data_IF_545010715696
#
_entry.id   IF_545010715696
#
_cell.length_a   1.000
_cell.length_b   1.000
_cell.length_c   1.000
_cell.angle_alpha   90.00
_cell.angle_beta   90.00
_cell.angle_gamma   90.00
#
_symmetry.space_group_name_H-M   'P 1'
#
loop_
_entity.id
_entity.type
_entity.pdbx_description
1 polymer ?
#
# COMPACT_ATOMS: atom_id res chain seq x y z
N UNK A 1 -4.31 62.96 -56.23
CA UNK A 1 -4.40 61.31 -55.95
C UNK A 1 -3.28 60.94 -54.97
N UNK A 2 -3.76 60.38 -54.06
CA UNK A 2 -2.84 59.61 -53.32
C UNK A 2 -2.70 57.92 -54.16
N UNK A 3 -1.40 57.18 -53.65
CA UNK A 3 -1.46 56.45 -52.49
C UNK A 3 0.11 56.43 -52.26
N UNK A 4 0.34 56.55 -50.25
CA UNK A 4 0.47 55.53 -49.54
C UNK A 4 1.82 54.76 -50.22
N UNK A 5 2.43 54.66 -48.90
CA UNK A 5 3.85 54.00 -48.20
C UNK A 5 4.25 54.64 -47.10
N UNK A 6 5.15 54.04 -45.74
CA UNK A 6 4.74 53.34 -45.00
C UNK A 6 5.30 53.66 -43.93
N UNK A 7 4.63 52.89 -42.73
CA UNK A 7 5.52 53.14 -41.33
C UNK A 7 6.63 52.64 -41.30
N UNK A 8 7.30 52.82 -40.14
CA UNK A 8 8.52 52.00 -39.10
C UNK A 8 8.65 52.89 -37.61
N UNK A 9 8.03 52.78 -36.60
CA UNK A 9 8.61 52.84 -35.34
C UNK A 9 9.31 51.45 -34.84
N UNK A 10 10.46 51.75 -34.17
CA UNK A 10 11.23 50.65 -33.52
C UNK A 10 10.73 51.11 -31.90
N UNK A 11 10.17 50.20 -31.58
CA UNK A 11 9.96 49.87 -30.05
C UNK A 11 11.41 48.38 -29.56
N UNK A 12 12.17 49.13 -28.80
CA UNK A 12 12.91 47.87 -28.74
C UNK A 12 12.39 47.04 -27.10
N UNK A 13 11.83 45.55 -27.03
CA UNK A 13 11.40 45.14 -26.11
C UNK A 13 12.69 44.21 -25.63
N UNK A 14 13.17 44.64 -24.29
CA UNK A 14 14.00 43.78 -23.93
C UNK A 14 13.52 42.09 -23.42
N UNK A 15 13.53 41.61 -24.12
CA UNK A 15 13.06 40.07 -24.19
C UNK A 15 13.98 39.00 -22.48
N UNK A 16 13.31 39.35 -21.76
CA UNK A 16 13.81 38.64 -20.62
C UNK A 16 13.75 36.89 -20.74
N UNK A 17 15.37 36.22 -20.91
CA UNK A 17 14.79 35.23 -20.46
C UNK A 17 14.75 34.24 -19.53
N UNK A 18 13.25 33.88 -19.13
CA UNK A 18 13.35 33.23 -18.12
C UNK A 18 13.07 31.86 -18.67
N UNK A 19 14.12 31.12 -18.69
CA UNK A 19 14.45 29.45 -18.95
C UNK A 19 13.30 28.73 -17.67
N UNK A 20 12.64 27.99 -17.99
CA UNK A 20 11.65 26.68 -17.29
C UNK A 20 12.56 26.36 -16.61
N UNK A 21 13.59 25.99 -15.44
CA UNK A 21 13.91 25.56 -14.41
C UNK A 21 13.07 24.00 -14.41
N UNK A 22 12.82 23.40 -15.04
CA UNK A 22 11.80 21.57 -14.90
C UNK A 22 12.82 21.11 -13.44
N UNK A 23 12.41 21.90 -12.47
CA UNK A 23 12.88 20.58 -11.19
C UNK A 23 12.17 19.54 -11.46
N UNK A 24 13.06 18.62 -11.82
CA UNK A 24 12.67 16.83 -11.68
C UNK A 24 12.83 16.68 -10.11
N UNK A 25 11.82 16.59 -9.71
CA UNK A 25 11.34 15.78 -8.03
C UNK A 25 12.12 14.38 -8.40
N UNK A 26 13.07 14.34 -7.37
CA UNK A 26 13.86 13.43 -7.35
C UNK A 26 13.25 12.74 -6.32
N UNK A 27 12.63 11.14 -6.68
CA UNK A 27 12.46 10.43 -5.72
C UNK A 27 12.61 9.96 -4.76
N UNK A 28 12.51 9.53 -3.55
CA UNK A 28 13.10 9.38 -2.55
C UNK A 28 14.10 7.59 -2.86
N UNK A 29 15.01 7.91 -2.41
CA UNK A 29 16.14 6.92 -2.55
C UNK A 29 15.51 5.39 -1.67
N UNK A 30 15.92 4.72 -1.70
CA UNK A 30 15.40 3.33 -1.32
C UNK A 30 15.80 3.20 0.16
N UNK A 31 17.11 3.64 0.93
CA UNK A 31 17.15 3.71 1.97
C UNK A 31 16.07 4.90 3.05
N UNK A 32 15.54 5.87 2.22
CA UNK A 32 14.67 6.88 2.78
C UNK A 32 13.31 6.46 2.74
N UNK A 33 12.86 5.72 2.36
CA UNK A 33 11.78 4.49 1.87
C UNK A 33 11.61 3.72 3.09
N UNK A 34 12.84 3.02 3.33
CA UNK A 34 13.34 1.83 4.32
C UNK A 34 12.93 3.17 5.62
N UNK A 35 13.41 3.97 5.77
CA UNK A 35 13.73 4.66 7.09
C UNK A 35 12.75 5.36 7.42
N UNK A 36 11.33 5.48 6.35
CA UNK A 36 10.21 6.30 6.06
C UNK A 36 8.74 5.29 6.71
N UNK A 37 9.30 3.64 6.72
CA UNK A 37 8.44 2.80 8.06
C UNK A 37 8.06 3.08 9.29
N UNK A 38 6.92 3.40 10.05
CA UNK A 38 7.18 3.59 11.14
C UNK A 38 7.12 2.49 12.11
N UNK A 39 7.57 2.88 13.61
CA UNK A 39 7.90 2.04 14.63
C UNK A 39 6.32 1.03 14.91
N UNK A 40 4.91 1.70 14.62
CA UNK A 40 3.57 1.47 14.65
C UNK A 40 3.84 -0.11 13.92
N UNK A 41 4.48 -0.08 13.16
CA UNK A 41 4.28 -1.10 11.60
C UNK A 41 5.23 -2.03 11.66
N UNK A 42 5.02 -2.99 12.93
CA UNK A 42 6.01 -3.61 13.32
C UNK A 42 5.98 -5.28 12.39
N UNK A 43 4.74 -5.17 11.18
CA UNK A 43 5.20 -6.37 10.48
C UNK A 43 4.05 -6.22 9.22
N UNK A 44 5.45 -6.20 7.91
CA UNK A 44 4.60 -5.89 7.19
C UNK A 44 5.07 -7.78 5.79
N UNK A 45 4.04 -8.20 5.43
CA UNK A 45 4.18 -9.55 4.42
C UNK A 45 3.73 -9.06 3.01
N UNK A 46 4.46 -9.52 2.16
CA UNK A 46 3.52 -9.37 0.51
C UNK A 46 3.63 -10.61 0.15
N UNK A 47 2.92 -11.12 -0.53
CA UNK A 47 2.95 -12.47 -1.00
C UNK A 47 1.50 -12.89 -2.11
N UNK A 48 1.70 -13.84 -3.25
CA UNK A 48 0.63 -13.97 -4.06
C UNK A 48 0.52 -13.76 -5.07
N UNK A 49 -0.54 -13.95 -5.73
CA UNK A 49 -1.00 -13.03 -6.63
C UNK A 49 -2.48 -12.40 -7.09
N UNK A 50 -2.91 -11.74 -7.31
CA UNK A 50 -4.15 -11.88 -8.26
C UNK A 50 -4.62 -10.99 -9.14
N UNK A 51 -5.38 -11.47 -10.19
CA UNK A 51 -5.75 -10.68 -11.29
C UNK A 51 -7.26 -10.42 -11.44
N UNK A 52 -7.93 -9.76 -11.80
CA UNK A 52 -9.52 -9.16 -11.69
C UNK A 52 -9.37 -8.81 -13.10
N UNK A 53 -10.67 -8.88 -14.22
CA UNK A 53 -10.48 -8.17 -15.12
C UNK A 53 -9.96 -6.36 -15.26
N UNK A 54 -9.51 -5.86 -14.11
CA UNK A 54 -9.47 -4.22 -14.26
C UNK A 54 -7.66 -3.99 -13.92
N UNK A 55 -7.00 -5.71 -13.69
CA UNK A 55 -5.83 -5.62 -13.32
C UNK A 55 -5.29 -6.60 -12.54
N UNK A 56 -3.70 -6.43 -12.24
CA UNK A 56 -3.12 -7.47 -11.73
C UNK A 56 -2.04 -7.28 -10.69
N UNK A 57 -2.09 -7.78 -9.58
CA UNK A 57 -1.19 -7.56 -8.28
C UNK A 57 -0.76 -8.76 -7.30
N UNK A 58 -0.31 -8.18 -6.42
CA UNK A 58 0.13 -8.65 -4.92
C UNK A 58 -0.89 -8.47 -3.89
N UNK A 59 -0.90 -9.66 -3.06
CA UNK A 59 -1.44 -9.01 -1.41
C UNK A 59 -0.39 -9.02 -0.96
N UNK A 60 -0.80 -7.81 0.56
CA UNK A 60 0.30 -7.29 1.35
C UNK A 60 -0.84 -7.23 2.67
N UNK A 61 -0.27 -7.84 3.58
CA UNK A 61 -1.35 -7.80 5.28
C UNK A 61 0.16 -6.89 5.95
N UNK A 62 -0.76 -6.31 6.55
CA UNK A 62 0.77 -5.41 7.41
C UNK A 62 -0.04 -5.27 9.18
N UNK A 63 0.46 -5.58 10.05
CA UNK A 63 0.35 -5.03 11.90
C UNK A 63 0.32 -3.62 11.96
N UNK A 64 -0.24 -3.06 12.35
CA UNK A 64 0.05 -1.33 12.92
C UNK A 64 -1.05 -1.10 14.39
N UNK A 65 0.26 -0.85 15.24
CA UNK A 65 -0.13 -0.68 16.59
C UNK A 65 -0.71 0.55 17.00
N UNK A 66 -1.24 0.92 18.05
CA UNK A 66 -2.14 1.83 18.12
C UNK A 66 -2.01 1.92 19.83
N UNK A 67 -2.49 3.07 20.58
CA UNK A 67 -3.00 3.23 21.80
C UNK A 67 -1.84 3.41 22.98
N UNK A 68 -2.53 4.45 23.28
CA UNK A 68 -1.76 5.03 24.32
C UNK A 68 -0.98 4.93 25.76
N UNK A 69 -2.14 3.75 26.00
CA UNK A 69 -1.63 3.02 27.50
C UNK A 69 -0.91 2.14 27.09
N UNK A 70 -1.82 1.16 26.17
CA UNK A 70 -0.76 -0.14 25.91
C UNK A 70 -1.21 -0.53 24.32
N UNK A 71 -0.62 -1.06 23.94
CA UNK A 71 -0.14 -1.43 22.18
C UNK A 71 -1.81 -2.26 21.93
N UNK A 72 -2.76 -2.09 20.86
CA UNK A 72 -3.49 -2.81 20.77
C UNK A 72 -2.70 -2.68 18.51
N UNK A 73 -3.26 -4.45 18.70
CA UNK A 73 -2.50 -4.30 17.25
C UNK A 73 -3.55 -4.72 16.44
N UNK A 74 -3.80 -3.52 14.97
CA UNK A 74 -4.51 -4.07 13.79
C UNK A 74 -4.02 -4.53 12.37
N UNK A 75 -4.58 -5.58 12.21
CA UNK A 75 -4.42 -5.67 11.11
C UNK A 75 -5.29 -5.12 9.66
N UNK A 76 -4.38 -5.29 8.71
CA UNK A 76 -4.75 -4.55 7.39
C UNK A 76 -4.48 -5.64 6.36
N UNK A 77 -5.02 -5.62 5.38
CA UNK A 77 -4.84 -6.28 4.06
C UNK A 77 -4.88 -5.58 3.23
N UNK A 78 -4.07 -5.64 1.84
CA UNK A 78 -4.01 -4.79 1.37
C UNK A 78 -4.04 -5.36 -0.72
N UNK A 79 -4.59 -4.77 -1.16
CA UNK A 79 -4.01 -5.52 -3.16
C UNK A 79 -3.36 -4.15 -3.66
N UNK A 80 -1.81 -4.49 -4.13
CA UNK A 80 -1.31 -3.68 -4.63
C UNK A 80 -1.27 -4.05 -5.73
N UNK A 81 -1.61 -2.87 -7.27
CA UNK A 81 -1.72 -3.58 -8.32
C UNK A 81 -0.26 -2.50 -8.67
N UNK A 82 -0.17 -3.84 -10.32
CA UNK A 82 0.80 -3.39 -10.61
C UNK A 82 0.76 -2.66 -11.79
N UNK A 83 1.02 -1.62 -12.49
CA UNK A 83 0.82 -0.85 -13.34
C UNK A 83 1.67 -1.51 -14.57
N UNK A 84 0.76 -2.37 -15.84
CA UNK A 84 1.44 -3.13 -16.44
C UNK A 84 2.88 -1.98 -17.08
N UNK A 85 2.46 -1.38 -17.92
CA UNK A 85 3.44 0.38 -18.33
C UNK A 85 4.31 0.43 -17.74
N UNK A 86 4.48 0.79 -16.47
CA UNK A 86 5.24 1.48 -15.85
C UNK A 86 5.70 0.68 -14.30
N UNK A 87 5.25 -0.52 -14.02
CA UNK A 87 5.50 -1.60 -12.92
C UNK A 87 5.66 -0.78 -11.61
N UNK A 88 4.85 0.10 -11.76
CA UNK A 88 4.79 1.04 -10.40
C UNK A 88 4.14 0.59 -9.18
N UNK A 89 4.03 0.21 -8.37
CA UNK A 89 3.20 -0.71 -7.65
C UNK A 89 2.42 0.21 -6.85
N UNK A 90 0.95 0.59 -6.77
CA UNK A 90 -0.79 1.62 -5.99
C UNK A 90 -1.65 0.13 -5.05
N UNK A 91 -1.36 1.24 -4.32
CA UNK A 91 -2.65 0.72 -2.98
C UNK A 91 -3.92 0.31 -4.25
N UNK A 92 -4.71 -0.63 -4.83
CA UNK A 92 -5.72 -0.52 -5.19
C UNK A 92 -6.92 -0.91 -4.17
N UNK A 93 -6.31 -1.75 -2.73
CA UNK A 93 -7.15 -1.94 -2.10
C UNK A 93 -7.30 -1.89 -0.82
N UNK A 94 -7.63 -1.57 0.65
CA UNK A 94 -6.90 -1.62 1.57
C UNK A 94 -8.60 -2.08 2.56
N UNK A 95 -8.35 -3.05 3.30
CA UNK A 95 -9.44 -3.60 4.47
C UNK A 95 -8.95 -3.61 5.39
N UNK A 96 -9.47 -3.43 6.75
CA UNK A 96 -9.23 -4.16 7.87
C UNK A 96 -9.90 -5.13 8.01
N UNK A 97 -9.04 -6.41 8.81
CA UNK A 97 -9.43 -7.32 9.58
C UNK A 97 -10.22 -7.26 10.88
N UNK A 98 -11.35 -6.98 10.42
CA UNK A 98 -12.60 -6.81 12.20
C UNK A 98 -12.52 -7.56 12.85
N UNK A 99 -12.45 -9.10 12.53
CA UNK A 99 -12.66 -9.95 13.66
C UNK A 99 -11.35 -10.07 14.36
N UNK A 100 -9.86 -9.49 13.89
CA UNK A 100 -9.46 -9.42 14.94
C UNK A 100 -9.29 -7.86 15.51
N UNK A 101 -9.06 -6.87 14.72
CA UNK A 101 -9.20 -5.18 15.19
C UNK A 101 -9.76 -4.99 16.36
N UNK A 102 -11.32 -5.80 16.24
CA UNK A 102 -12.32 -5.32 17.12
C UNK A 102 -12.34 -6.17 18.52
N UNK A 103 -11.64 -6.70 18.71
CA UNK A 103 -10.96 -7.67 19.41
C UNK A 103 -9.81 -6.84 20.66
N UNK A 104 -9.58 -5.59 20.03
CA UNK A 104 -8.20 -5.04 20.70
C UNK A 104 -7.03 -5.72 21.61
N UNK A 105 -6.68 -6.78 20.46
CA UNK A 105 -5.50 -7.46 20.88
C UNK A 105 -4.09 -6.66 21.59
N UNK A 106 -3.65 -7.01 22.23
CA UNK A 106 -1.81 -6.58 22.60
C UNK A 106 -0.99 -7.12 21.50
N UNK A 107 -1.24 -7.73 20.85
CA UNK A 107 -0.35 -8.60 19.78
C UNK A 107 -0.70 -9.37 18.62
N UNK A 108 -0.30 -9.32 17.61
CA UNK A 108 -0.82 -10.38 16.51
C UNK A 108 0.51 -10.41 15.63
N UNK A 109 0.62 -11.45 14.76
CA UNK A 109 1.21 -12.27 14.11
C UNK A 109 0.91 -12.63 12.82
N UNK A 110 1.49 -12.32 11.71
CA UNK A 110 0.92 -12.69 10.24
C UNK A 110 1.90 -13.34 9.73
N UNK A 111 1.18 -14.51 8.69
CA UNK A 111 1.72 -15.58 7.97
C UNK A 111 0.88 -14.81 6.53
N UNK A 112 1.36 -15.58 5.49
CA UNK A 112 0.26 -15.35 4.12
C UNK A 112 1.18 -16.15 3.94
N UNK A 113 0.05 -17.18 2.84
CA UNK A 113 0.07 -18.42 2.36
C UNK A 113 -0.46 -17.96 0.89
N UNK A 114 0.01 -18.31 -0.16
CA UNK A 114 -0.42 -18.27 -2.12
C UNK A 114 -0.49 -20.02 -2.68
N UNK A 115 -0.68 -20.71 -2.29
CA UNK A 115 -0.62 -22.23 -2.73
C UNK A 115 -1.45 -22.11 -4.20
N UNK A 116 -2.63 -21.04 -4.56
CA UNK A 116 -3.09 -20.83 -5.67
C UNK A 116 -3.33 -20.04 -6.24
N UNK A 117 -3.47 -19.57 -7.25
CA UNK A 117 -3.54 -18.65 -7.83
C UNK A 117 -4.84 -17.48 -7.82
N UNK A 118 -4.69 -16.25 -7.70
CA UNK A 118 -5.59 -15.54 -7.32
C UNK A 118 -6.37 -15.95 -6.01
N UNK A 119 -5.06 -16.40 -5.02
CA UNK A 119 -5.74 -16.54 -3.59
C UNK A 119 -4.86 -16.45 -2.79
N UNK A 120 -4.94 -15.68 -1.42
CA UNK A 120 -4.01 -15.90 -0.61
C UNK A 120 -4.83 -16.19 0.93
N UNK A 121 -4.51 -16.76 1.51
CA UNK A 121 -4.51 -17.30 2.90
C UNK A 121 -4.00 -16.43 3.89
N UNK A 122 -4.19 -15.22 4.66
CA UNK A 122 -3.61 -15.06 5.41
C UNK A 122 -3.77 -15.35 7.13
N UNK A 123 -2.89 -15.86 7.05
CA UNK A 123 -2.89 -16.14 9.13
C UNK A 123 -2.49 -15.47 9.93
N UNK A 124 -3.29 -15.37 10.96
CA UNK A 124 -3.57 -14.33 12.04
C UNK A 124 -3.27 -15.30 13.11
N UNK A 125 -1.94 -15.33 14.15
CA UNK A 125 -1.65 -15.75 15.39
C UNK A 125 -1.89 -14.08 16.66
N UNK A 126 -2.59 -14.82 17.31
CA UNK A 126 -2.11 -13.88 18.11
C UNK A 126 -2.32 -14.62 19.55
N UNK A 127 -1.42 -13.64 20.76
CA UNK A 127 -1.27 -14.39 22.34
C UNK A 127 -1.51 -13.27 23.26
N UNK A 128 -3.13 -13.60 23.85
CA UNK A 128 -3.52 -13.75 25.11
C UNK A 128 -2.53 -13.47 26.25
N UNK A 129 -1.51 -11.96 26.62
CA UNK A 129 -0.46 -11.37 27.62
C UNK A 129 -1.04 -11.90 29.05
N UNK A 130 -2.37 -12.62 29.14
CA UNK A 130 -2.41 -12.72 31.00
C UNK A 130 -2.65 -14.14 30.78
N UNK A 131 -3.32 -15.28 29.40
CA UNK A 131 -3.43 -16.62 29.34
C UNK A 131 -1.97 -17.08 28.80
N UNK A 132 -1.26 -16.66 28.48
CA UNK A 132 -0.13 -17.12 27.65
C UNK A 132 -0.98 -18.15 26.24
N UNK A 133 -2.18 -17.96 26.36
CA UNK A 133 -2.62 -18.68 25.06
C UNK A 133 -2.95 -18.04 23.66
N UNK A 134 -2.37 -19.04 23.10
CA UNK A 134 -2.63 -18.78 21.43
C UNK A 134 -3.87 -18.94 20.96
N UNK A 135 -4.23 -17.82 19.73
CA UNK A 135 -5.82 -17.94 18.93
C UNK A 135 -5.07 -17.75 17.51
N UNK A 136 -5.15 -18.74 16.70
CA UNK A 136 -5.20 -18.30 15.46
C UNK A 136 -6.10 -18.64 14.88
N UNK A 137 -6.04 -17.50 13.34
CA UNK A 137 -7.45 -17.08 12.77
C UNK A 137 -7.08 -17.10 11.13
N UNK A 138 -7.65 -17.68 10.12
CA UNK A 138 -7.29 -17.74 8.81
C UNK A 138 -8.16 -17.00 8.26
N UNK A 139 -7.92 -16.39 6.89
CA UNK A 139 -8.56 -15.38 6.26
C UNK A 139 -8.12 -15.61 4.71
N UNK A 140 -9.18 -16.32 3.66
CA UNK A 140 -8.87 -16.31 2.09
C UNK A 140 -8.91 -14.83 1.76
N UNK A 141 -8.25 -14.38 1.21
CA UNK A 141 -8.34 -13.19 0.47
C UNK A 141 -8.60 -13.90 -1.26
N UNK A 142 -9.13 -12.90 -2.23
CA UNK A 142 -9.41 -12.86 -3.40
C UNK A 142 -9.60 -11.64 -4.25
N UNK A 143 -10.08 -11.68 -4.68
CA UNK A 143 -10.23 -10.18 -5.56
C UNK A 143 -9.92 -8.84 -4.31
N UNK A 144 -9.60 -7.75 -5.12
CA UNK A 144 -9.49 -6.55 -4.30
C UNK A 144 -10.49 -6.26 -3.78
N UNK A 145 -10.27 -6.26 -2.35
CA UNK A 145 -11.04 -5.76 -1.06
C UNK A 145 -12.46 -7.28 -0.15
N UNK A 146 -11.96 -8.31 -1.03
CA UNK A 146 -13.31 -9.55 -0.47
C UNK A 146 -11.65 -10.13 0.25
N UNK A 147 -12.25 -10.59 1.65
CA UNK A 147 -12.09 -11.58 2.17
C UNK A 147 -12.82 -12.47 3.16
N UNK A 148 -12.76 -13.28 3.61
CA UNK A 148 -14.03 -14.44 4.37
C UNK A 148 -13.30 -15.30 5.20
N UNK A 149 -13.50 -15.57 6.44
CA UNK A 149 -12.95 -16.56 7.21
C UNK A 149 -12.99 -17.93 6.35
N UNK A 150 -11.39 -18.67 6.91
CA UNK A 150 -11.52 -19.77 6.52
C UNK A 150 -10.82 -20.96 7.68
N UNK A 151 -10.41 -22.08 7.57
CA UNK A 151 -9.92 -23.12 8.56
C UNK A 151 -8.58 -22.22 8.44
N UNK A 152 -7.92 -22.39 9.43
CA UNK A 152 -6.25 -22.57 9.72
C UNK A 152 -5.87 -23.66 8.41
N UNK A 153 -4.92 -23.77 8.16
CA UNK A 153 -4.04 -24.60 7.64
C UNK A 153 -3.68 -25.72 8.49
N UNK A 154 -3.73 -26.59 7.96
CA UNK A 154 -2.92 -27.71 8.90
C UNK A 154 -1.62 -27.38 9.06
N UNK A 155 -1.12 -27.75 10.05
CA UNK A 155 0.24 -27.37 10.10
C UNK A 155 1.06 -28.79 9.59
N UNK A 156 2.13 -28.50 8.29
CA UNK A 156 3.25 -29.52 7.84
C UNK A 156 3.37 -31.05 8.82
#
# INVERSE_FOLDING_TARGET
MLPTFARLAVCAVAMACCAPSNAVAQGKSPEQVAQSVPVEVPEVITGGAWTDGKGTGVYRALVVLSGDKQPVSHVFLQWIAVKPDTLIPEIARTVAIKEVNDKKLPSAFIALQAEKEGEAVLIITTIDPKTNKEQTLAFKATNPGSYQPTAPPKAP
#
